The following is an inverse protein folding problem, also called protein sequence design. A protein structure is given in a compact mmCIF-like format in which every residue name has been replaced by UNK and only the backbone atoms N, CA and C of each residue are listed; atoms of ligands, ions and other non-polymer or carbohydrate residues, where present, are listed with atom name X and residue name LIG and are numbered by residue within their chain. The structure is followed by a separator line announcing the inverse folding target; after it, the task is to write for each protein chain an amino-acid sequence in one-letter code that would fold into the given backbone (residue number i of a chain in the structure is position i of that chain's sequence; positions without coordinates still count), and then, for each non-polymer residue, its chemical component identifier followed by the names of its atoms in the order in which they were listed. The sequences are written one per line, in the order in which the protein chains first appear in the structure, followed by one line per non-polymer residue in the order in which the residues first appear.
data_IF_539705752651
#
_entry.id   IF_539705752651
#
_cell.length_a   1.000
_cell.length_b   1.000
_cell.length_c   1.000
_cell.angle_alpha   90.00
_cell.angle_beta   90.00
_cell.angle_gamma   90.00
#
_symmetry.space_group_name_H-M   'P 1'
#
loop_
_entity.id
_entity.type
_entity.pdbx_description
1 polymer ?
#
# COMPACT_ATOMS: atom_id res chain seq x y z
N UNK A 1 7.09 12.57 -4.94
CA UNK A 1 7.17 11.56 -5.75
C UNK A 1 5.77 10.91 -6.57
N UNK A 2 4.38 11.86 -5.55
CA UNK A 2 3.32 11.90 -5.79
C UNK A 2 2.56 12.53 -7.31
N UNK A 3 3.46 13.32 -6.86
CA UNK A 3 2.61 14.52 -8.30
C UNK A 3 1.30 15.21 -8.42
N UNK A 4 1.07 14.84 -7.03
CA UNK A 4 -0.51 15.51 -6.79
C UNK A 4 -0.42 15.94 -5.24
N UNK A 5 -0.88 16.48 -4.91
CA UNK A 5 -0.89 17.41 -3.45
C UNK A 5 -2.36 16.32 -2.63
N UNK A 6 -2.16 16.46 -1.18
CA UNK A 6 -3.03 15.48 -0.91
C UNK A 6 -4.76 16.76 -1.09
N UNK A 7 -4.33 17.62 -0.69
CA UNK A 7 -5.42 18.75 -0.65
C UNK A 7 -5.97 18.44 -2.18
N UNK A 8 -5.44 18.80 -3.66
CA UNK A 8 -5.93 18.48 -4.60
C UNK A 8 -6.82 16.85 -5.20
N UNK A 9 -6.22 16.19 -4.44
CA UNK A 9 -6.72 14.57 -4.10
C UNK A 9 -8.23 14.29 -3.51
N UNK A 10 -8.01 15.34 -2.09
CA UNK A 10 -9.37 15.48 -1.56
C UNK A 10 -10.45 16.13 -2.37
N UNK A 11 -10.25 17.46 -3.23
CA UNK A 11 -10.70 17.99 -4.17
C UNK A 11 -11.84 17.38 -4.63
N UNK A 12 -10.99 16.61 -5.22
CA UNK A 12 -11.21 15.17 -6.41
C UNK A 12 -12.21 14.71 -5.68
N UNK A 13 -12.37 14.24 -4.39
CA UNK A 13 -13.04 12.98 -4.20
C UNK A 13 -14.74 13.90 -3.35
N UNK A 14 -13.94 14.78 -2.97
CA UNK A 14 -15.12 15.48 -2.79
C UNK A 14 -15.83 15.95 -4.05
N UNK A 15 -15.80 16.45 -4.80
CA UNK A 15 -16.51 16.70 -6.12
C UNK A 15 -17.32 15.06 -6.66
N UNK A 16 -16.44 14.19 -6.73
CA UNK A 16 -17.69 13.17 -6.39
C UNK A 16 -18.10 12.71 -5.56
N UNK A 17 -17.97 13.07 -4.24
CA UNK A 17 -19.05 13.11 -3.85
C UNK A 17 -20.39 13.73 -4.01
N UNK A 18 -19.60 15.37 -4.49
CA UNK A 18 -21.19 15.98 -4.90
C UNK A 18 -21.86 15.43 -5.77
N UNK A 19 -21.54 15.00 -6.58
CA UNK A 19 -21.84 14.23 -8.08
C UNK A 19 -22.83 13.47 -7.49
N UNK A 20 -22.51 12.49 -6.08
CA UNK A 20 -23.56 11.68 -5.70
C UNK A 20 -24.36 12.30 -5.16
N UNK A 21 -24.72 13.42 -4.73
CA UNK A 21 -24.89 14.19 -3.33
C UNK A 21 -24.80 13.44 -2.19
N UNK A 22 -23.47 12.82 -1.82
CA UNK A 22 -23.17 12.19 -0.74
C UNK A 22 -22.32 13.33 0.69
N UNK A 23 -22.39 13.11 1.81
CA UNK A 23 -22.26 13.93 2.72
C UNK A 23 -20.95 13.43 3.08
N UNK A 24 -20.55 12.06 3.20
CA UNK A 24 -19.73 11.23 3.52
C UNK A 24 -18.87 10.32 2.49
N UNK A 25 -17.58 9.75 2.35
CA UNK A 25 -17.23 9.00 2.32
C UNK A 25 -16.17 8.12 3.27
N UNK A 26 -16.67 6.76 3.60
CA UNK A 26 -16.08 5.99 4.49
C UNK A 26 -15.00 5.13 3.71
N UNK A 27 -13.85 5.18 3.96
CA UNK A 27 -12.29 4.26 3.41
C UNK A 27 -12.13 3.03 4.38
N UNK A 28 -12.15 2.24 4.23
CA UNK A 28 -11.26 1.25 4.98
C UNK A 28 -9.69 0.34 4.35
N UNK A 29 -9.67 0.93 3.14
CA UNK A 29 -8.94 0.14 2.27
C UNK A 29 -6.99 0.75 2.68
N UNK A 30 -6.29 -0.38 2.83
CA UNK A 30 -5.14 1.30 3.56
C UNK A 30 -4.38 1.67 2.53
N UNK A 31 -4.21 1.03 1.48
CA UNK A 31 -3.88 1.10 0.12
C UNK A 31 -4.38 2.48 -0.41
N UNK A 32 -5.73 2.50 -0.37
CA UNK A 32 -6.17 3.62 -0.85
C UNK A 32 -5.89 5.52 -0.04
N UNK A 33 -6.39 4.77 1.33
CA UNK A 33 -5.84 6.19 2.45
C UNK A 33 -4.35 6.40 1.97
N UNK A 34 -3.62 5.69 1.65
CA UNK A 34 -2.04 5.78 1.94
C UNK A 34 -1.80 6.31 0.77
N UNK A 35 -2.49 6.51 0.01
CA UNK A 35 -2.57 7.07 -1.64
C UNK A 35 -2.92 8.36 -1.29
N UNK A 36 -4.21 8.29 -0.51
CA UNK A 36 -4.69 9.83 -1.09
C UNK A 36 -4.74 11.02 0.01
N UNK A 37 -3.99 10.23 1.40
CA UNK A 37 -3.31 11.12 2.32
C UNK A 37 -2.14 11.26 2.09
N UNK A 38 -1.06 10.78 0.85
CA UNK A 38 0.52 11.05 0.77
C UNK A 38 0.94 10.04 1.39
N UNK A 39 0.50 9.75 2.53
CA UNK A 39 1.59 8.62 3.40
C UNK A 39 1.77 7.45 3.38
N UNK A 40 2.97 7.19 3.95
CA UNK A 40 3.76 5.89 3.76
C UNK A 40 3.68 5.50 5.35
N UNK A 41 3.50 4.02 5.93
CA UNK A 41 3.74 3.13 6.85
C UNK A 41 4.58 1.83 6.41
N UNK A 42 5.04 1.44 7.54
CA UNK A 42 5.23 0.23 7.41
C UNK A 42 4.70 -1.16 8.50
N UNK A 43 3.27 -0.92 8.76
CA UNK A 43 2.48 -2.08 9.25
C UNK A 43 2.62 -3.59 8.59
N UNK A 44 2.86 -3.43 7.58
CA UNK A 44 2.88 -4.35 6.89
C UNK A 44 4.01 -4.62 5.74
N UNK A 45 4.68 -5.97 6.04
CA UNK A 45 5.41 -6.35 5.00
C UNK A 45 5.40 -5.66 4.05
N UNK A 46 6.18 -5.90 3.29
CA UNK A 46 6.37 -5.12 1.73
C UNK A 46 5.56 -4.63 0.75
N UNK A 47 4.72 -3.94 2.30
CA UNK A 47 3.49 -2.88 1.80
C UNK A 47 3.56 -1.58 2.56
N UNK A 48 3.93 -0.34 1.80
CA UNK A 48 4.15 0.70 2.41
C UNK A 48 2.61 1.54 2.99
N UNK A 49 1.90 1.01 4.13
CA UNK A 49 0.48 1.31 4.43
C UNK A 49 0.78 0.85 5.99
N UNK A 50 -0.15 1.37 6.59
CA UNK A 50 -0.24 1.97 8.36
C UNK A 50 -1.74 1.68 8.06
N UNK A 51 -2.37 0.80 9.77
CA UNK A 51 -3.44 0.54 9.96
C UNK A 51 -4.21 1.48 9.97
N UNK A 52 -5.48 1.75 9.20
CA UNK A 52 -5.89 2.79 9.63
C UNK A 52 -7.11 3.08 8.75
N UNK A 53 -8.12 4.07 9.20
CA UNK A 53 -9.68 4.07 8.53
C UNK A 53 -9.54 5.67 8.01
N UNK A 54 -10.66 6.12 7.39
CA UNK A 54 -10.80 7.04 6.74
C UNK A 54 -12.52 7.46 6.96
N UNK A 55 -12.49 9.03 7.57
CA UNK A 55 -13.79 9.22 6.88
C UNK A 55 -13.62 10.68 6.08
N UNK A 56 -14.71 10.81 4.96
CA UNK A 56 -14.14 12.39 4.40
C UNK A 56 -15.71 12.91 4.31
N UNK A 57 -15.91 14.16 4.81
CA UNK A 57 -16.75 14.93 4.48
C UNK A 57 -16.31 16.17 3.44
N UNK A 58 -17.22 16.68 3.24
CA UNK A 58 -17.55 17.84 2.29
C UNK A 58 -16.44 18.92 2.60
N UNK A 59 -16.17 18.88 3.41
CA UNK A 59 -15.32 20.36 4.51
C UNK A 59 -14.21 19.55 5.25
N UNK A 60 -14.12 18.58 5.40
CA UNK A 60 -13.22 18.13 6.52
C UNK A 60 -12.73 16.54 6.56
N UNK A 61 -11.98 16.04 6.85
CA UNK A 61 -11.23 14.37 6.70
C UNK A 61 -11.17 14.07 8.23
N UNK A 62 -11.40 13.16 8.69
CA UNK A 62 -10.61 12.24 9.82
C UNK A 62 -9.81 11.25 9.36
N UNK A 63 -8.47 11.12 9.78
CA UNK A 63 -7.94 10.07 10.19
C UNK A 63 -7.44 9.19 10.95
N UNK A 64 -7.95 7.83 11.53
CA UNK A 64 -8.08 7.04 12.25
C UNK A 64 -7.13 6.28 11.67
N UNK A 65 -6.30 6.68 13.09
CA UNK A 65 -5.39 5.79 13.46
C UNK A 65 -4.14 5.96 14.77
N UNK A 66 -3.01 5.17 14.68
CA UNK A 66 -2.43 5.15 16.03
C UNK A 66 -1.58 6.94 16.20
N UNK A 67 -1.71 7.11 16.73
CA UNK A 67 -1.09 8.77 16.94
C UNK A 67 0.49 8.53 17.09
N UNK A 68 1.17 7.56 17.56
CA UNK A 68 2.56 7.07 17.76
C UNK A 68 3.16 7.10 16.85
N UNK A 69 2.70 6.82 15.12
CA UNK A 69 3.15 6.88 14.17
C UNK A 69 3.61 8.22 13.40
N UNK A 70 3.27 9.07 13.94
CA UNK A 70 3.07 10.49 13.21
C UNK A 70 3.99 11.81 14.17
N UNK A 71 5.09 12.33 13.51
CA UNK A 71 5.41 13.61 14.10
C UNK A 71 4.98 14.84 13.38
N UNK A 72 5.71 15.76 14.42
CA UNK A 72 4.54 16.86 14.50
C UNK A 72 4.65 17.57 13.30
N UNK A 73 5.69 17.78 12.22
CA UNK A 73 5.99 18.03 10.84
C UNK A 73 4.84 17.07 10.29
N UNK A 74 4.38 16.02 10.27
CA UNK A 74 3.11 15.73 9.53
C UNK A 74 1.81 15.34 9.95
N UNK A 75 1.86 15.60 11.27
CA UNK A 75 0.19 16.12 12.28
C UNK A 75 0.09 17.79 11.76
N UNK A 76 0.59 18.98 11.65
CA UNK A 76 0.73 19.98 11.17
C UNK A 76 -0.13 19.71 9.37
N UNK A 77 1.26 19.43 8.94
CA UNK A 77 0.57 19.57 6.99
C UNK A 77 -0.63 18.68 7.41
N UNK A 78 -0.89 17.53 7.70
CA UNK A 78 -2.70 17.23 7.74
C UNK A 78 -3.20 18.05 7.99
N UNK A 79 -3.04 18.93 9.41
CA UNK A 79 -4.13 19.74 10.09
C UNK A 79 -4.01 21.12 8.79
N UNK A 80 -2.98 21.02 7.77
CA UNK A 80 -3.35 22.36 6.80
C UNK A 80 -3.81 22.46 6.01
N UNK A 81 -4.52 20.87 5.53
CA UNK A 81 -4.78 20.50 4.53
C UNK A 81 -6.57 19.56 4.76
N UNK A 82 -6.80 19.96 6.22
CA UNK A 82 -8.17 19.63 6.69
C UNK A 82 -8.76 18.42 7.25
N UNK A 83 -7.22 17.32 7.60
CA UNK A 83 -7.30 16.08 7.91
C UNK A 83 -7.16 16.12 9.40
N UNK A 84 -7.94 15.69 10.21
CA UNK A 84 -7.85 15.57 11.65
C UNK A 84 -7.38 14.27 12.50
N UNK A 85 -6.15 14.16 13.04
CA UNK A 85 -6.11 12.62 13.56
C UNK A 85 -6.80 12.34 14.41
N UNK A 86 -7.06 10.57 14.61
CA UNK A 86 -7.96 10.15 15.41
C UNK A 86 -7.18 9.26 15.79
N UNK A 87 -7.39 8.40 17.46
CA UNK A 87 -7.60 7.32 18.04
C UNK A 87 -8.15 6.27 16.48
N UNK A 88 -6.88 5.19 16.34
CA UNK A 88 -7.47 4.18 15.80
C UNK A 88 -8.55 3.66 15.93
N UNK A 89 -9.66 2.88 16.94
CA UNK A 89 -10.17 3.20 17.70
C UNK A 89 -11.88 3.73 17.77
N UNK A 90 -11.73 4.98 17.08
CA UNK A 90 -12.68 6.53 17.39
C UNK A 90 -13.44 6.45 16.48
N UNK A 91 -13.73 5.76 15.27
CA UNK A 91 -14.55 6.44 14.03
C UNK A 91 -15.87 5.81 14.79
N UNK A 92 -16.36 4.97 15.16
CA UNK A 92 -17.55 4.66 15.61
C UNK A 92 -18.49 5.15 16.42
N UNK A 93 -17.46 5.67 17.47
CA UNK A 93 -17.85 7.17 18.36
C UNK A 93 -17.93 8.56 17.67
N UNK A 94 -17.02 8.55 16.67
CA UNK A 94 -17.21 10.10 15.86
C UNK A 94 -18.58 9.75 14.88
N UNK A 95 -19.00 8.45 14.38
CA UNK A 95 -20.23 8.28 13.47
C UNK A 95 -21.07 8.63 14.16
N UNK A 96 -21.66 8.42 15.84
CA UNK A 96 -22.66 8.52 16.20
C UNK A 96 -23.15 10.36 16.57
N UNK A 97 -22.32 11.04 16.48
CA UNK A 97 -22.12 12.49 16.80
C UNK A 97 -22.42 13.34 15.34
N UNK A 98 -21.98 12.28 14.25
CA UNK A 98 -22.57 13.18 13.06
C UNK A 98 -23.75 13.65 12.62
N UNK A 99 -24.45 14.32 11.94
CA UNK A 99 -25.50 14.42 11.45
C UNK A 99 -25.93 13.68 10.60
N UNK A 100 -27.13 12.93 10.34
CA UNK A 100 -27.16 11.81 8.91
C UNK A 100 -27.32 12.01 7.98
N UNK A 101 -26.82 11.71 7.03
CA UNK A 101 -26.41 12.08 5.81
C UNK A 101 -26.69 10.65 4.91
N UNK A 102 -26.30 10.59 3.42
CA UNK A 102 -25.64 9.95 2.37
C UNK A 102 -24.22 9.78 2.48
N UNK A 103 -24.00 8.21 2.67
CA UNK A 103 -22.19 7.96 2.83
C UNK A 103 -22.15 7.10 1.96
N UNK A 104 -20.77 7.45 1.23
CA UNK A 104 -20.38 5.79 0.23
C UNK A 104 -19.59 5.56 0.81
N UNK A 105 -19.60 4.06 0.52
CA UNK A 105 -18.66 2.76 0.91
C UNK A 105 -18.55 1.66 0.02
N UNK A 106 -17.38 1.08 0.27
CA UNK A 106 -17.03 -0.54 -0.53
C UNK A 106 -17.36 -1.35 0.33
N UNK A 107 -18.61 -1.97 0.48
CA UNK A 107 -18.89 -3.05 1.15
C UNK A 107 -17.97 -4.25 0.69
N UNK A 108 -17.14 -4.50 -0.06
CA UNK A 108 -16.56 -5.23 0.05
C UNK A 108 -15.17 -5.15 0.59
N UNK A 109 -15.03 -3.77 1.54
CA UNK A 109 -13.45 -3.44 1.98
C UNK A 109 -13.98 -2.69 3.30
N UNK A 110 -15.09 -2.49 3.48
CA UNK A 110 -15.49 -1.99 5.29
C UNK A 110 -15.61 -3.19 5.88
N UNK A 111 -14.65 -3.19 6.65
CA UNK A 111 -15.45 -4.49 8.02
C UNK A 111 -16.53 -4.33 8.95
N UNK A 112 -17.26 -5.55 9.45
CA UNK A 112 -18.28 -5.80 10.06
C UNK A 112 -18.71 -4.31 11.13
N UNK A 113 -17.51 -3.97 12.34
CA UNK A 113 -17.29 -3.43 13.03
C UNK A 113 -17.55 -1.90 12.58
N UNK A 114 -17.39 -1.60 11.61
CA UNK A 114 -17.80 -0.11 10.94
C UNK A 114 -18.93 -0.19 10.12
N UNK A 115 -19.53 -1.27 9.79
CA UNK A 115 -20.74 -1.64 8.83
C UNK A 115 -21.94 -0.81 10.06
N UNK A 116 -21.46 -1.75 10.89
CA UNK A 116 -22.34 -2.24 11.83
C UNK A 116 -22.75 -0.83 13.34
N UNK A 117 -21.40 0.22 12.93
CA UNK A 117 -21.83 1.36 13.99
C UNK A 117 -22.04 2.54 13.08
N UNK A 118 -22.69 2.37 11.75
CA UNK A 118 -23.22 3.35 11.03
C UNK A 118 -24.42 3.68 11.35
N UNK A 119 -25.09 4.76 12.10
CA UNK A 119 -25.90 4.80 12.92
C UNK A 119 -27.36 4.90 11.78
N UNK A 120 -28.15 4.64 12.66
CA UNK A 120 -29.57 4.92 11.96
C UNK A 120 -30.47 5.78 11.33
N UNK A 121 -30.63 5.74 10.12
CA UNK A 121 -31.24 6.60 8.97
C UNK A 121 -30.14 7.31 8.24
N UNK A 122 -28.79 7.26 8.52
CA UNK A 122 -28.11 7.10 7.25
C UNK A 122 -28.40 6.46 5.79
N UNK A 123 -28.59 7.21 4.70
CA UNK A 123 -28.33 6.70 3.65
C UNK A 123 -26.80 6.44 2.85
N UNK A 124 -26.94 5.00 2.77
CA UNK A 124 -26.03 4.33 2.26
C UNK A 124 -25.90 3.72 0.74
N UNK A 125 -25.02 4.44 -0.19
CA UNK A 125 -24.87 3.97 -1.06
C UNK A 125 -23.54 3.35 -1.58
N UNK A 126 -23.84 2.09 -1.53
CA UNK A 126 -22.42 0.63 -1.66
C UNK A 126 -22.28 0.78 -3.59
N UNK A 127 -21.05 1.46 -3.62
CA UNK A 127 -19.78 1.36 -4.41
C UNK A 127 -18.41 1.24 -4.28
N UNK A 128 -17.70 1.70 -5.30
CA UNK A 128 -16.39 0.68 -5.51
C UNK A 128 -15.64 2.25 -4.83
N UNK A 129 -14.84 2.44 -3.72
CA UNK A 129 -14.02 3.33 -3.28
C UNK A 129 -13.46 3.97 -4.88
N UNK A 130 -14.13 5.45 -5.13
CA UNK A 130 -13.69 6.51 -5.78
C UNK A 130 -11.41 6.41 -6.07
N UNK A 131 -11.48 6.01 -4.75
CA UNK A 131 -9.72 6.19 -4.65
C UNK A 131 -8.98 5.37 -5.60
N UNK A 132 -9.49 4.14 -5.62
CA UNK A 132 -9.36 3.27 -6.19
C UNK A 132 -8.74 2.92 -7.93
N UNK A 133 -9.80 4.28 -7.87
CA UNK A 133 -10.06 4.31 -9.52
C UNK A 133 -8.81 5.51 -9.84
N UNK A 134 -9.13 6.45 -8.85
CA UNK A 134 -8.53 7.41 -8.96
C UNK A 134 -7.02 7.27 -8.66
N UNK A 135 -6.58 6.40 -8.23
CA UNK A 135 -5.06 5.55 -7.97
C UNK A 135 -4.26 4.87 -9.18
N UNK A 136 -5.83 4.04 -9.94
CA UNK A 136 -5.29 3.50 -11.00
C UNK A 136 -5.09 4.36 -12.31
N UNK A 137 -5.58 5.55 -12.45
CA UNK A 137 -4.75 6.33 -13.29
C UNK A 137 -4.05 6.98 -12.46
N UNK A 138 -2.88 6.82 -13.49
CA UNK A 138 -1.15 7.26 -13.07
C UNK A 138 -0.93 8.78 -13.68
N UNK A 139 -0.89 9.71 -12.77
CA UNK A 139 -0.61 11.15 -13.19
C UNK A 139 0.95 10.72 -14.06
N UNK A 140 1.63 11.60 -14.57
CA UNK A 140 2.74 12.11 -15.26
C UNK A 140 4.05 11.49 -14.41
N UNK A 141 4.30 11.75 -13.05
CA UNK A 141 5.35 11.99 -12.21
C UNK A 141 5.24 10.45 -11.78
N UNK A 142 4.13 9.77 -11.22
CA UNK A 142 3.90 8.87 -11.12
C UNK A 142 4.10 7.64 -12.03
N UNK A 143 3.87 7.38 -13.30
CA UNK A 143 4.22 7.40 -14.71
C UNK A 143 6.03 6.89 -14.67
N UNK A 144 6.41 8.00 -14.87
CA UNK A 144 8.07 8.35 -14.57
C UNK A 144 8.66 7.30 -13.50
N UNK A 145 7.96 7.48 -12.79
CA UNK A 145 8.71 6.97 -11.51
C UNK A 145 8.87 5.46 -11.52
N UNK A 146 7.55 5.09 -12.16
CA UNK A 146 7.56 3.67 -12.08
C UNK A 146 8.21 3.11 -13.34
N UNK A 147 8.74 3.85 -14.38
CA UNK A 147 9.09 3.49 -15.13
C UNK A 147 11.15 3.98 -14.30
N UNK A 148 11.34 4.42 -13.71
CA UNK A 148 12.88 4.53 -13.32
C UNK A 148 12.40 3.01 -12.36
N UNK A 149 11.85 2.94 -11.43
CA UNK A 149 12.22 1.95 -10.95
C UNK A 149 11.86 0.82 -11.60
N UNK A 150 11.60 0.39 -12.83
CA UNK A 150 11.27 -0.90 -13.21
C UNK A 150 12.60 -0.61 -14.26
N UNK A 151 13.55 0.19 -14.37
CA UNK A 151 14.92 0.75 -15.22
C UNK A 151 15.67 0.07 -14.10
N UNK A 152 16.20 0.02 -12.62
CA UNK A 152 16.30 -0.02 -11.41
C UNK A 152 16.65 -1.63 -11.36
N UNK A 153 15.21 -1.89 -11.51
CA UNK A 153 14.82 -3.47 -11.07
C UNK A 153 15.72 -4.54 -12.14
N UNK A 154 15.24 -3.81 -13.07
CA UNK A 154 16.03 -4.60 -14.59
C UNK A 154 17.32 -4.21 -14.47
N UNK A 155 18.32 -3.34 -13.71
CA UNK A 155 19.40 -3.71 -14.18
C UNK A 155 20.00 -4.95 -12.81
N UNK A 156 19.22 -5.03 -11.58
CA UNK A 156 19.51 -5.52 -10.46
C UNK A 156 19.14 -7.35 -11.00
N UNK A 157 17.87 -7.23 -12.02
CA UNK A 157 17.91 -8.87 -12.41
C UNK A 157 19.02 -8.98 -13.68
N UNK A 158 19.44 -8.24 -14.04
CA UNK A 158 20.46 -8.30 -15.23
C UNK A 158 21.92 -8.91 -14.30
N UNK A 159 22.41 -8.23 -13.21
CA UNK A 159 23.34 -8.15 -12.81
C UNK A 159 23.06 -10.05 -11.82
N UNK A 160 21.83 -10.38 -11.26
CA UNK A 160 21.41 -11.45 -10.86
C UNK A 160 21.48 -12.31 -12.04
N UNK A 161 21.22 -12.44 -12.86
CA UNK A 161 21.00 -13.33 -14.30
C UNK A 161 22.45 -13.57 -14.65
N UNK A 162 23.50 -12.71 -14.78
CA UNK A 162 25.19 -13.46 -14.58
C UNK A 162 25.47 -13.83 -13.51
N UNK A 163 25.63 -13.20 -12.71
CA UNK A 163 26.00 -13.97 -11.19
C UNK A 163 25.28 -15.80 -10.97
N UNK A 164 24.29 -15.63 -11.05
CA UNK A 164 23.66 -17.40 -11.03
C UNK A 164 24.08 -18.34 -12.01
N UNK A 165 24.24 -17.55 -13.62
CA UNK A 165 25.02 -18.69 -14.67
C UNK A 165 26.65 -19.28 -14.54
N UNK A 166 27.15 -17.84 -13.22
CA UNK A 166 28.58 -18.33 -13.03
C UNK A 166 28.79 -19.13 -11.78
N UNK A 167 27.25 -18.75 -10.68
CA UNK A 167 28.11 -19.40 -9.42
C UNK A 167 27.35 -20.59 -9.39
N UNK A 168 26.36 -21.19 -9.83
CA UNK A 168 25.79 -22.60 -10.29
C UNK A 168 26.88 -23.78 -10.68
N UNK A 169 28.02 -23.01 -11.38
CA UNK A 169 29.20 -23.50 -12.05
C UNK A 169 30.62 -24.26 -10.96
N UNK A 170 30.44 -23.39 -9.87
CA UNK A 170 31.50 -23.39 -8.57
C UNK A 170 31.40 -24.40 -7.90
N UNK A 171 31.82 -25.77 -8.03
CA UNK A 171 32.07 -26.91 -7.07
C UNK A 171 32.28 -26.41 -5.84
N UNK A 172 33.19 -25.62 -5.62
CA UNK A 172 33.65 -25.08 -3.96
C UNK A 172 33.02 -24.58 -3.41
N UNK A 173 31.68 -23.51 -3.88
CA UNK A 173 30.64 -22.92 -3.34
C UNK A 173 29.60 -23.00 -3.62
N UNK A 174 28.70 -24.73 -3.39
CA UNK A 174 27.75 -24.38 -3.85
C UNK A 174 26.64 -23.57 -3.37
N UNK A 175 25.74 -23.05 -4.37
CA UNK A 175 24.49 -22.14 -3.77
C UNK A 175 23.21 -23.06 -3.71
N UNK A 176 22.20 -22.59 -2.83
CA UNK A 176 21.02 -22.91 -2.88
C UNK A 176 20.00 -21.87 -3.19
N UNK A 177 18.52 -21.76 -3.46
CA UNK A 177 17.67 -21.40 -3.51
C UNK A 177 17.23 -19.88 -2.59
N UNK A 178 17.89 -20.09 -1.06
CA UNK A 178 17.95 -18.86 -0.36
C UNK A 178 19.50 -17.70 -0.82
N UNK A 179 20.63 -18.42 -1.22
CA UNK A 179 21.75 -18.26 -1.53
C UNK A 179 21.18 -17.22 -3.10
N UNK A 180 19.85 -17.42 -3.90
CA UNK A 180 19.80 -16.55 -4.87
C UNK A 180 18.92 -15.98 -4.83
N UNK A 181 17.94 -16.20 -4.02
CA UNK A 181 17.04 -14.81 -3.55
C UNK A 181 17.82 -13.57 -2.62
N UNK A 182 18.57 -13.93 -1.68
CA UNK A 182 19.16 -12.71 -1.33
C UNK A 182 20.29 -12.39 -1.69
N UNK A 183 21.09 -13.12 -2.82
CA UNK A 183 21.21 -11.70 -3.72
C UNK A 183 20.58 -10.94 -4.74
N UNK A 184 19.42 -11.48 -5.64
CA UNK A 184 18.96 -10.60 -5.73
C UNK A 184 17.74 -9.22 -5.05
N UNK A 185 17.81 -10.05 -3.61
CA UNK A 185 17.81 -8.43 -2.66
C UNK A 185 18.37 -7.85 -2.54
N UNK A 186 20.00 -8.26 -2.33
CA UNK A 186 20.83 -7.26 -1.99
C UNK A 186 21.16 -6.55 -3.33
N UNK A 187 20.98 -7.31 -4.64
CA UNK A 187 21.05 -6.10 -5.88
C UNK A 187 19.66 -5.07 -6.00
N UNK A 188 18.79 -5.34 -5.29
CA UNK A 188 17.70 -4.55 -5.20
C UNK A 188 17.33 -3.35 -4.32
N UNK A 189 18.29 -3.25 -3.06
CA UNK A 189 18.32 -2.93 -1.93
C UNK A 189 19.95 -1.35 -2.76
N UNK A 190 20.90 -1.83 -3.41
CA UNK A 190 21.50 -1.45 -3.69
C UNK A 190 21.41 -0.23 -4.48
N UNK A 191 20.17 -0.64 -5.42
CA UNK A 191 19.28 0.67 -6.39
C UNK A 191 18.59 1.90 -4.70
N UNK A 192 19.86 3.44 -5.84
CA UNK A 192 19.09 4.27 -4.78
C UNK A 192 17.54 4.74 -5.13
N UNK A 193 16.92 4.82 -3.60
CA UNK A 193 15.65 4.96 -3.50
C UNK A 193 15.24 3.84 -2.90
N UNK A 194 15.53 2.56 -3.57
CA UNK A 194 15.05 1.28 -2.94
C UNK A 194 14.69 1.19 -1.24
N UNK A 195 13.59 1.59 -0.86
CA UNK A 195 13.45 1.23 0.90
C UNK A 195 12.96 0.08 1.34
N UNK A 196 12.27 -0.46 0.33
CA UNK A 196 11.87 -2.29 0.80
C UNK A 196 11.24 -2.94 -0.50
N UNK A 197 11.37 -3.81 -0.44
CA UNK A 197 10.90 -4.90 -1.65
C UNK A 197 9.57 -5.34 -1.83
N UNK A 198 8.69 -5.36 -3.07
CA UNK A 198 7.67 -5.40 -3.13
C UNK A 198 6.62 -6.55 -3.00
N UNK A 199 7.58 -7.28 -2.37
CA UNK A 199 7.32 -9.01 -1.78
C UNK A 199 8.71 -9.67 -1.45
N UNK A 200 8.49 -10.90 -1.00
CA UNK A 200 10.01 -11.89 -0.75
C UNK A 200 10.08 -12.63 -1.87
N UNK A 201 11.27 -12.52 -2.15
CA UNK A 201 12.11 -13.09 -3.50
C UNK A 201 11.38 -14.63 -3.74
N UNK A 202 10.83 -15.22 -4.22
CA UNK A 202 10.52 -16.57 -4.34
C UNK A 202 11.37 -17.30 -5.52
N UNK A 203 12.54 -18.27 -4.69
CA UNK A 203 13.21 -18.85 -5.81
C UNK A 203 13.22 -20.24 -5.83
N UNK A 204 12.32 -20.61 -6.89
CA UNK A 204 12.03 -22.16 -6.72
C UNK A 204 12.74 -22.75 -7.81
N UNK A 205 13.96 -24.06 -7.36
CA UNK A 205 14.22 -24.80 -8.07
C UNK A 205 13.75 -26.08 -8.47
N UNK A 206 13.51 -26.74 -9.89
CA UNK A 206 13.06 -28.05 -10.29
C UNK A 206 11.28 -28.06 -9.60
N UNK A 207 11.38 -29.25 -8.91
CA UNK A 207 9.95 -29.44 -8.56
C UNK A 207 9.45 -28.04 -7.27
N UNK A 208 10.31 -27.70 -6.78
CA UNK A 208 9.79 -26.04 -6.07
C UNK A 208 9.22 -25.36 -6.58
N UNK A 209 9.92 -24.99 -7.81
CA UNK A 209 8.75 -24.25 -8.86
C UNK A 209 7.88 -24.37 -9.57
N UNK A 210 7.31 -25.37 -8.81
CA UNK A 210 5.90 -25.67 -9.67
C UNK A 210 4.63 -25.47 -8.33
N UNK A 211 5.55 -25.39 -6.62
CA UNK A 211 4.79 -25.14 -5.63
C UNK A 211 3.88 -23.55 -5.40
N UNK A 212 2.53 -23.63 -5.47
CA UNK A 212 2.27 -22.82 -4.93
C UNK A 212 2.54 -22.30 -3.85
N UNK A 213 3.10 -20.82 -3.80
CA UNK A 213 3.06 -20.40 -2.32
C UNK A 213 4.43 -20.96 -2.05
N UNK A 214 5.09 -21.12 -2.67
CA UNK A 214 6.79 -21.61 -2.44
C UNK A 214 7.19 -20.65 -1.26
N UNK A 215 7.99 -20.76 -0.12
CA UNK A 215 9.50 -20.09 0.14
C UNK A 215 10.11 -21.06 0.62
N UNK A 216 11.19 -20.38 -0.04
CA UNK A 216 12.42 -20.90 0.51
C UNK A 216 12.98 -20.87 1.82
N UNK A 217 13.83 -22.20 2.39
CA UNK A 217 13.97 -21.89 4.03
C UNK A 217 15.20 -22.64 4.08
N UNK A 218 16.24 -21.77 4.82
CA UNK A 218 17.30 -22.24 4.85
C UNK A 218 17.18 -23.01 5.77
N UNK A 219 18.58 -24.25 5.68
CA UNK A 219 18.35 -25.83 5.69
C UNK A 219 17.62 -27.08 5.25
N UNK A 220 16.78 -26.47 4.67
CA UNK A 220 15.82 -27.52 3.74
C UNK A 220 15.07 -26.77 2.20
N UNK A 221 15.83 -25.64 1.75
CA UNK A 221 16.16 -25.38 0.57
C UNK A 221 16.88 -26.57 -0.67
N UNK A 222 16.50 -26.22 -1.76
CA UNK A 222 16.80 -27.28 -2.91
C UNK A 222 18.75 -26.35 -3.19
N UNK A 223 19.64 -27.19 -3.44
CA UNK A 223 20.98 -26.69 -3.82
C UNK A 223 20.67 -26.79 -5.32
N UNK A 224 20.88 -25.53 -6.44
CA UNK A 224 20.79 -25.18 -7.22
C UNK A 224 22.11 -25.65 -8.47
N UNK A 225 21.77 -26.24 -9.41
CA UNK A 225 22.86 -26.88 -10.67
C UNK A 225 22.50 -26.74 -11.21
N UNK A 226 24.23 -26.80 -12.26
CA UNK A 226 23.89 -26.34 -13.87
C UNK A 226 23.10 -27.41 -14.28
N UNK A 227 22.00 -26.61 -15.93
CA UNK A 227 21.59 -27.74 -16.93
C UNK A 227 22.17 -28.17 -17.67
#
# INVERSE_FOLDING_TARGET
YTGESRGEKLARVREHMREKGARYLMLASLDDIAWLTNLRGNDIDHTPVFYSYMLVSLEKAWLFADAGKFDEKTLGALAADGVELKDYAGMPGLLKNLEAGKALLDSERINMLLGASIPEGWEIEAEKDITAIFKACKNETERRNIQEAHVKDGVAMVKFLKWIKEAVKDPHHPIDECDAADYLDDRRREQEGCFDLSFGTIAGYNANGASAHYSAKRGSCAMLKPE
#
